data_IF_396884331101
#
_entry.id   IF_396884331101
#
_cell.length_a   1.000
_cell.length_b   1.000
_cell.length_c   1.000
_cell.angle_alpha   90.00
_cell.angle_beta   90.00
_cell.angle_gamma   90.00
#
_symmetry.space_group_name_H-M   'P 1'
#
loop_
_entity.id
_entity.type
_entity.pdbx_description
1 polymer ?
#
# COMPACT_ATOMS: atom_id res chain seq x y z
N UNK A 1 17.84 15.20 -3.17
CA UNK A 1 16.43 15.82 -3.04
C UNK A 1 15.50 14.83 -2.25
N UNK A 2 15.38 14.80 -0.82
CA UNK A 2 14.71 13.46 -0.59
C UNK A 2 13.14 14.00 -0.82
N UNK A 3 12.30 12.80 -1.23
CA UNK A 3 10.63 13.38 -1.10
C UNK A 3 10.01 12.89 0.33
N UNK A 4 10.63 12.63 1.18
CA UNK A 4 10.15 12.90 2.49
C UNK A 4 11.26 12.90 3.64
N UNK A 5 11.32 14.38 3.40
CA UNK A 5 12.03 15.27 4.40
C UNK A 5 11.12 15.40 6.57
N UNK A 6 12.57 15.17 6.87
CA UNK A 6 12.10 14.45 8.64
C UNK A 6 11.01 12.91 8.84
N UNK A 7 10.84 12.18 7.94
CA UNK A 7 10.13 11.05 7.71
C UNK A 7 10.70 10.46 9.06
N UNK A 8 11.66 10.38 9.98
CA UNK A 8 12.21 10.19 10.93
C UNK A 8 11.67 10.56 11.97
N UNK A 9 10.68 11.50 12.31
CA UNK A 9 10.33 11.76 13.43
C UNK A 9 8.74 11.02 13.52
N UNK A 10 8.32 10.16 12.66
CA UNK A 10 7.48 9.72 12.20
C UNK A 10 7.93 8.18 12.73
N UNK A 11 8.73 7.17 12.96
CA UNK A 11 9.02 6.30 13.80
C UNK A 11 8.65 6.30 15.29
N UNK A 12 7.46 6.62 16.03
CA UNK A 12 7.47 6.69 17.18
C UNK A 12 5.98 5.78 17.58
N UNK A 13 5.24 5.40 16.14
CA UNK A 13 3.98 4.38 16.38
C UNK A 13 3.91 3.07 17.14
N UNK A 14 2.74 2.93 17.56
CA UNK A 14 2.88 1.63 18.40
C UNK A 14 1.04 1.40 17.88
N UNK A 15 1.53 0.47 17.58
CA UNK A 15 0.15 -0.55 16.37
C UNK A 15 -0.34 -1.30 17.20
N UNK A 16 -1.96 -0.60 17.60
CA UNK A 16 -2.59 -1.12 18.09
C UNK A 16 -4.09 -2.01 16.97
N UNK A 17 -4.46 -3.27 17.32
CA UNK A 17 -5.07 -3.72 16.27
C UNK A 17 -6.62 -3.23 16.72
N UNK A 18 -7.10 -2.64 15.39
CA UNK A 18 -8.12 -1.24 15.30
C UNK A 18 -8.89 -1.39 13.80
N UNK A 19 -9.89 -0.76 13.75
CA UNK A 19 -10.59 -0.60 12.30
C UNK A 19 -9.17 -0.28 11.27
N UNK A 20 -9.11 -0.83 9.99
CA UNK A 20 -7.68 -1.11 9.17
C UNK A 20 -8.18 -0.73 7.91
N UNK A 21 -7.50 -0.44 7.35
CA UNK A 21 -7.19 -0.62 5.81
C UNK A 21 -6.11 -1.12 5.28
N UNK A 22 -5.80 -2.26 4.04
CA UNK A 22 -4.49 -3.15 3.37
C UNK A 22 -4.47 -2.73 2.45
N UNK A 23 -3.02 -2.53 2.26
CA UNK A 23 -2.55 -2.63 0.81
C UNK A 23 -1.52 -3.73 0.74
N UNK A 24 -1.47 -4.02 -0.68
CA UNK A 24 -0.32 -5.18 -0.53
C UNK A 24 0.37 -5.15 -2.08
N UNK A 25 1.32 -4.85 -1.92
CA UNK A 25 2.64 -4.79 -3.43
C UNK A 25 3.27 -6.17 -3.56
N UNK A 26 2.43 -6.84 -4.32
CA UNK A 26 3.13 -8.53 -4.57
C UNK A 26 4.40 -8.73 -5.68
N UNK A 27 5.08 -9.59 -5.05
CA UNK A 27 5.97 -10.10 -5.76
C UNK A 27 6.25 -11.19 -6.35
N UNK A 28 6.81 -11.52 -7.40
CA UNK A 28 7.06 -13.34 -7.52
C UNK A 28 8.27 -14.21 -6.76
N UNK A 29 8.71 -14.42 -7.65
CA UNK A 29 10.26 -15.04 -6.88
C UNK A 29 11.47 -14.50 -7.56
N UNK A 30 12.12 -13.69 -6.37
CA UNK A 30 13.55 -12.74 -6.90
C UNK A 30 14.06 -12.07 -5.68
N UNK A 31 13.84 -11.14 -6.46
CA UNK A 31 15.45 -10.02 -5.26
C UNK A 31 13.62 -9.32 -4.74
N UNK A 32 12.47 -8.62 -5.29
CA UNK A 32 11.94 -7.57 -4.80
C UNK A 32 10.57 -8.80 -3.54
N UNK A 33 10.75 -7.87 -2.57
CA UNK A 33 10.00 -8.54 -1.69
C UNK A 33 8.15 -8.35 -1.83
N UNK A 34 7.64 -9.27 -1.12
CA UNK A 34 6.10 -8.79 -1.33
C UNK A 34 5.95 -8.17 0.07
N UNK A 35 5.12 -7.30 0.16
CA UNK A 35 5.03 -6.22 1.20
C UNK A 35 3.58 -5.88 1.15
N UNK A 36 2.47 -6.35 2.91
CA UNK A 36 1.68 -6.03 2.98
C UNK A 36 1.46 -4.90 4.32
N UNK A 37 1.03 -3.77 3.47
CA UNK A 37 0.82 -2.63 4.82
C UNK A 37 -0.26 -2.62 5.31
N UNK A 38 -0.78 -2.31 6.39
CA UNK A 38 -1.69 -2.30 7.37
C UNK A 38 -1.35 -0.76 7.73
N UNK A 39 -3.08 0.27 7.83
CA UNK A 39 -2.79 1.53 8.22
C UNK A 39 -4.06 1.34 8.99
N UNK A 40 -4.00 2.00 10.53
CA UNK A 40 -5.94 1.59 11.11
C UNK A 40 -6.11 2.72 11.09
N UNK A 41 -7.07 3.48 12.00
CA UNK A 41 -7.83 4.66 12.63
C UNK A 41 -6.87 5.77 13.22
N UNK A 42 -5.99 4.90 13.78
CA UNK A 42 -5.16 5.96 14.26
C UNK A 42 -3.77 6.31 13.48
N UNK A 43 -3.97 6.37 12.28
CA UNK A 43 -2.58 6.72 11.57
C UNK A 43 -1.64 5.77 11.42
N UNK A 44 -1.61 4.74 12.41
CA UNK A 44 0.05 3.75 12.85
C UNK A 44 -0.44 2.98 11.56
N UNK A 45 1.12 2.33 10.81
CA UNK A 45 1.10 1.84 10.34
C UNK A 45 2.04 0.12 10.33
N UNK A 46 1.67 -0.77 10.19
CA UNK A 46 2.48 -1.83 10.52
C UNK A 46 2.25 -2.30 9.17
N UNK A 47 3.62 -3.18 9.37
CA UNK A 47 3.76 -3.41 7.90
C UNK A 47 4.21 -5.26 8.18
N UNK A 48 4.12 -5.84 7.07
CA UNK A 48 4.91 -7.13 6.92
C UNK A 48 5.18 -8.06 5.65
N UNK A 49 6.81 -8.31 5.45
CA UNK A 49 7.03 -8.84 4.19
C UNK A 49 6.95 -10.41 4.40
N UNK A 50 6.56 -10.76 3.53
CA UNK A 50 5.49 -11.85 3.09
C UNK A 50 7.03 -12.80 2.06
N UNK A 51 7.14 -13.84 2.90
CA UNK A 51 8.52 -14.68 2.35
C UNK A 51 8.11 -15.98 2.15
N UNK A 52 8.36 -17.08 1.41
CA UNK A 52 8.20 -18.43 0.52
C UNK A 52 7.68 -18.56 -0.73
N UNK A 53 7.59 -19.75 -0.69
CA UNK A 53 6.81 -20.21 -2.75
C UNK A 53 5.59 -19.14 -2.32
N UNK A 54 5.01 -18.85 -3.78
CA UNK A 54 3.51 -18.38 -3.99
C UNK A 54 2.86 -18.94 -3.05
N UNK A 55 2.39 -20.35 -3.04
CA UNK A 55 1.22 -20.92 -2.52
C UNK A 55 1.43 -20.30 -0.69
N UNK A 56 2.71 -20.37 -0.19
CA UNK A 56 2.67 -19.69 1.12
C UNK A 56 2.93 -18.53 1.41
N UNK A 57 2.97 -17.77 0.68
CA UNK A 57 2.17 -16.44 0.23
C UNK A 57 1.09 -16.39 0.23
N UNK A 58 0.16 -16.91 -0.72
CA UNK A 58 -0.71 -16.45 -0.60
C UNK A 58 -2.13 -17.04 1.11
N UNK A 59 -1.00 -18.34 1.21
CA UNK A 59 -1.74 -18.65 2.55
C UNK A 59 -1.75 -17.47 3.61
N UNK A 60 -0.11 -17.11 3.72
CA UNK A 60 0.19 -15.86 4.86
C UNK A 60 -0.68 -14.39 4.51
N UNK A 61 -0.76 -13.87 3.30
CA UNK A 61 -1.41 -13.19 3.14
C UNK A 61 -2.86 -12.93 3.06
N UNK A 62 -3.62 -14.28 2.78
CA UNK A 62 -4.91 -14.28 3.59
C UNK A 62 -4.97 -14.66 4.83
N UNK A 63 -4.49 -15.07 5.56
CA UNK A 63 -4.07 -15.40 7.01
C UNK A 63 -4.07 -13.90 7.83
N UNK A 64 -2.95 -12.74 7.13
CA UNK A 64 -3.26 -11.24 7.55
C UNK A 64 -4.49 -10.88 7.30
N UNK A 65 -5.18 -11.20 6.06
CA UNK A 65 -6.41 -10.25 6.27
C UNK A 65 -7.69 -10.35 6.61
N UNK A 66 -7.55 -12.03 7.21
CA UNK A 66 -8.63 -12.40 8.11
C UNK A 66 -8.77 -11.97 9.53
N UNK A 67 -7.48 -11.99 9.91
CA UNK A 67 -7.16 -11.78 11.44
C UNK A 67 -6.99 -10.26 11.69
N UNK A 68 -6.99 -9.16 10.72
CA UNK A 68 -7.89 -8.20 10.61
C UNK A 68 -8.81 -7.75 10.02
N UNK A 69 -9.37 -8.28 9.59
CA UNK A 69 -10.70 -8.26 9.44
C UNK A 69 -11.01 -6.83 8.61
N UNK A 70 -10.05 -6.21 7.83
CA UNK A 70 -9.94 -4.81 7.31
C UNK A 70 -11.30 -3.95 6.53
N UNK A 71 -11.47 -3.12 6.79
CA UNK A 71 -12.62 -1.99 6.19
C UNK A 71 -12.64 -2.49 4.41
N UNK A 72 -11.31 -2.44 3.80
CA UNK A 72 -11.04 -2.74 2.36
C UNK A 72 -9.56 -3.24 2.28
N UNK A 73 -9.39 -3.52 1.06
CA UNK A 73 -7.68 -4.46 0.97
C UNK A 73 -7.71 -4.28 -0.64
N UNK A 74 -6.73 -3.70 -1.04
CA UNK A 74 -5.94 -3.55 -2.17
C UNK A 74 -4.90 -3.92 -2.61
N UNK A 75 -4.63 -4.73 -3.31
CA UNK A 75 -3.68 -5.88 -4.03
C UNK A 75 -3.00 -5.08 -5.44
N UNK A 76 -1.94 -4.46 -5.92
CA UNK A 76 -1.72 -3.90 -6.66
C UNK A 76 -1.61 -4.89 -8.23
N UNK A 77 -1.79 -4.80 -9.33
CA UNK A 77 -2.27 -5.57 -10.49
C UNK A 77 -1.33 -5.17 -11.07
N UNK A 78 -0.14 -5.52 -10.81
CA UNK A 78 0.63 -5.68 -11.98
C UNK A 78 1.22 -6.26 -11.97
N UNK A 79 1.80 -7.39 -13.03
CA UNK A 79 2.44 -8.63 -13.92
C UNK A 79 1.56 -10.17 -12.82
N UNK A 80 1.91 -10.33 -11.60
CA UNK A 80 1.76 -11.13 -10.87
C UNK A 80 0.49 -10.90 -9.95
N UNK A 81 0.00 -10.06 -9.94
CA UNK A 81 -1.18 -8.98 -9.06
C UNK A 81 -2.35 -10.13 -9.06
N UNK A 82 -2.78 -10.31 -10.41
CA UNK A 82 -3.82 -10.62 -10.76
C UNK A 82 -4.05 -12.14 -10.60
N UNK A 83 -3.04 -12.84 -10.65
CA UNK A 83 -2.70 -13.89 -10.30
C UNK A 83 -2.83 -14.17 -8.73
N UNK A 84 -2.07 -13.61 -8.09
CA UNK A 84 -1.83 -13.40 -6.88
C UNK A 84 -3.53 -13.13 -5.75
N UNK A 85 -4.22 -12.01 -6.68
CA UNK A 85 -5.60 -11.76 -5.84
C UNK A 85 -6.27 -12.78 -6.34
N UNK A 86 -6.35 -13.28 -7.19
CA UNK A 86 -7.53 -14.42 -7.12
C UNK A 86 -7.05 -15.89 -6.64
N UNK A 87 -5.69 -16.40 -6.40
CA UNK A 87 -5.68 -17.26 -5.15
C UNK A 87 -5.89 -16.84 -3.47
N UNK A 88 -5.51 -15.44 -3.81
CA UNK A 88 -5.81 -14.58 -2.23
C UNK A 88 -7.27 -15.20 -1.89
N UNK A 89 -8.31 -14.72 -2.91
CA UNK A 89 -9.48 -14.37 -2.94
C UNK A 89 -9.93 -15.80 -2.47
N UNK A 90 -9.52 -17.14 -2.89
CA UNK A 90 -10.23 -18.05 -2.72
C UNK A 90 -9.89 -18.53 -1.44
N UNK A 91 -9.28 -17.84 -0.56
CA UNK A 91 -9.29 -18.62 1.08
C UNK A 91 -9.10 -17.36 2.02
N UNK A 92 -10.44 -16.41 1.38
CA UNK A 92 -10.70 -15.39 2.24
C UNK A 92 -11.34 -15.85 3.00
N UNK A 93 -12.65 -15.23 4.59
CA UNK A 93 -13.78 -15.83 4.62
C UNK A 93 -14.74 -14.16 4.46
N UNK A 94 -13.88 -12.92 4.16
CA UNK A 94 -14.97 -11.99 3.04
C UNK A 94 -14.32 -11.39 2.06
N UNK A 95 -14.89 -11.89 0.96
CA UNK A 95 -14.15 -12.02 -0.48
C UNK A 95 -14.62 -10.22 -1.01
N UNK A 96 -15.88 -9.66 -0.21
CA UNK A 96 -16.26 -8.37 -1.15
C UNK A 96 -15.48 -7.18 -1.02
N UNK A 97 -14.53 -7.14 0.06
CA UNK A 97 -13.76 -6.02 0.38
C UNK A 97 -12.41 -6.07 -0.12
N UNK A 98 -12.10 -6.93 -1.02
CA UNK A 98 -10.68 -7.19 -1.51
C UNK A 98 -10.71 -7.24 -2.93
N UNK A 99 -9.94 -6.10 -3.61
CA UNK A 99 -9.61 -5.04 -4.76
C UNK A 99 -8.58 -5.71 -5.66
N UNK A 100 -8.66 -5.67 -6.81
CA UNK A 100 -7.26 -5.16 -7.53
C UNK A 100 -6.91 -4.03 -7.71
N UNK A 101 -5.69 -3.11 -7.81
CA UNK A 101 -5.17 -2.07 -7.64
C UNK A 101 -4.69 -1.37 -8.96
N UNK A 102 -4.94 -1.24 -10.21
CA UNK A 102 -3.98 -1.07 -10.78
C UNK A 102 -3.09 0.43 -10.57
N UNK A 103 -1.95 0.34 -10.81
CA UNK A 103 -0.53 1.52 -10.14
C UNK A 103 -0.51 2.10 -11.72
N UNK A 104 -0.96 3.45 -11.97
CA UNK A 104 -0.32 4.07 -12.90
C UNK A 104 0.15 5.60 -12.88
N UNK A 105 1.08 6.00 -13.62
CA UNK A 105 1.88 7.04 -13.13
C UNK A 105 0.85 8.26 -12.24
N UNK A 106 0.23 8.42 -12.87
CA UNK A 106 -0.65 9.34 -12.06
C UNK A 106 -1.21 8.99 -10.38
N UNK A 107 -1.51 7.91 -10.48
CA UNK A 107 -2.08 7.21 -8.95
C UNK A 107 -0.89 6.77 -8.19
N UNK A 108 0.28 6.49 -8.52
CA UNK A 108 1.58 6.41 -8.04
C UNK A 108 2.12 8.14 -7.40
N UNK A 109 2.17 9.01 -8.11
CA UNK A 109 2.19 10.45 -7.85
C UNK A 109 1.07 10.69 -6.65
N UNK A 110 -0.22 10.98 -6.68
CA UNK A 110 -1.27 11.03 -6.05
C UNK A 110 -0.70 9.97 -4.86
N UNK A 111 -1.05 8.94 -4.66
CA UNK A 111 -0.46 8.56 -3.44
C UNK A 111 0.62 8.59 -2.08
N UNK A 112 1.88 9.25 -3.34
CA UNK A 112 3.25 9.18 -2.84
C UNK A 112 3.16 10.62 -2.26
N UNK A 113 2.17 11.91 -2.95
CA UNK A 113 1.90 13.38 -2.40
C UNK A 113 0.86 12.77 -1.38
N UNK A 114 0.47 12.31 -0.91
CA UNK A 114 -0.34 11.80 0.42
C UNK A 114 0.36 11.62 1.43
N UNK A 115 1.51 10.66 0.93
CA UNK A 115 2.08 10.33 2.40
C UNK A 115 3.12 11.44 2.17
N UNK A 116 3.52 11.89 1.91
CA UNK A 116 4.54 13.08 1.72
C UNK A 116 3.76 13.87 2.86
N UNK A 117 2.54 14.52 2.37
CA UNK A 117 2.16 15.61 3.35
C UNK A 117 1.41 14.79 4.80
N UNK A 118 1.36 13.64 4.96
CA UNK A 118 1.12 12.62 6.05
C UNK A 118 2.50 12.93 6.62
N UNK A 119 3.75 12.63 6.41
CA UNK A 119 4.68 13.03 6.76
C UNK A 119 4.77 14.16 7.43
N UNK A 120 5.13 15.26 6.57
CA UNK A 120 5.54 16.31 6.90
C UNK A 120 4.72 17.11 8.05
N UNK A 121 3.09 16.55 8.08
CA UNK A 121 2.81 17.00 9.11
C UNK A 121 2.66 16.14 10.69
N UNK A 122 3.29 15.22 10.40
CA UNK A 122 3.51 14.08 11.43
C UNK A 122 1.89 13.05 11.83
N UNK A 123 1.55 13.01 10.54
CA UNK A 123 0.27 12.62 10.42
C UNK A 123 -0.27 11.25 10.57
N UNK A 124 1.17 10.73 10.40
CA UNK A 124 1.33 9.20 10.26
C UNK A 124 2.66 8.40 10.75
N UNK A 125 1.85 7.64 11.53
CA UNK A 125 3.14 7.01 13.11
C UNK A 125 3.70 5.51 12.27
N UNK A 126 4.78 5.43 11.83
CA UNK A 126 5.71 4.15 11.81
C UNK A 126 5.82 2.95 13.34
N UNK A 127 5.75 1.69 12.86
CA UNK A 127 6.45 1.50 14.34
C UNK A 127 8.27 1.39 14.50
N UNK A 128 8.55 1.90 15.52
CA UNK A 128 10.14 1.96 15.65
C UNK A 128 11.22 1.28 15.06
N UNK A 129 10.63 -0.27 15.39
CA UNK A 129 11.41 -1.12 14.41
C UNK A 129 11.76 -1.44 12.98
N UNK A 130 10.52 -0.94 12.30
CA UNK A 130 10.55 -1.01 10.82
C UNK A 130 11.93 -0.49 9.83
N UNK A 131 13.07 -1.15 10.07
CA UNK A 131 14.18 -0.56 9.59
C UNK A 131 13.95 -0.85 7.83
N UNK A 132 13.34 -1.78 7.58
CA UNK A 132 13.12 -1.80 5.45
C UNK A 132 12.47 -0.54 5.73
N UNK A 133 10.97 -0.23 5.94
CA UNK A 133 10.86 1.15 5.52
C UNK A 133 11.33 2.16 5.84
N UNK A 134 12.11 2.61 6.54
CA UNK A 134 13.07 3.42 7.20
C UNK A 134 14.49 3.45 5.80
N UNK A 135 14.63 2.36 5.61
CA UNK A 135 16.28 2.27 4.73
C UNK A 135 15.50 3.01 3.23
N UNK A 136 13.88 1.71 3.08
CA UNK A 136 13.30 2.94 1.83
C UNK A 136 12.70 4.54 1.40
N UNK A 137 12.21 4.48 2.87
CA UNK A 137 12.13 6.52 2.73
C UNK A 137 13.41 7.21 2.43
N UNK A 138 14.55 6.47 3.18
CA UNK A 138 15.79 7.66 2.80
C UNK A 138 16.26 7.64 1.38
N UNK A 139 16.30 6.36 1.12
CA UNK A 139 16.62 5.87 -0.36
C UNK A 139 15.65 6.78 -1.42
N UNK A 140 14.43 6.95 -1.39
CA UNK A 140 12.93 7.12 -2.22
C UNK A 140 13.41 8.79 -2.94
N UNK A 141 13.24 8.64 -4.09
CA UNK A 141 13.53 9.77 -4.59
C UNK A 141 12.57 10.41 -6.18
N UNK A 142 12.63 11.10 -6.94
CA UNK A 142 12.11 11.24 -7.93
C UNK A 142 13.00 11.65 -9.34
N UNK A 143 12.74 11.63 -10.09
CA UNK A 143 13.21 11.74 -11.78
C UNK A 143 11.83 12.70 -12.53
N UNK A 144 12.98 13.62 -13.01
CA UNK A 144 12.22 13.96 -14.37
C UNK A 144 12.66 13.05 -15.39
N UNK A 145 11.37 13.20 -16.18
CA UNK A 145 12.25 12.16 -17.32
C UNK A 145 11.88 13.31 -18.86
N UNK A 146 12.56 13.12 -19.92
CA UNK A 146 12.72 14.19 -20.47
C UNK A 146 11.24 14.56 -21.41
N UNK A 147 10.72 14.24 -20.88
CA UNK A 147 9.61 14.81 -21.76
C UNK A 147 8.48 15.75 -20.45
N UNK A 148 9.47 15.94 -18.94
CA UNK A 148 8.92 17.19 -17.94
C UNK A 148 7.98 16.28 -17.25
N UNK A 149 7.80 15.19 -17.11
CA UNK A 149 7.05 14.22 -16.00
C UNK A 149 8.29 13.71 -15.25
N UNK A 150 7.52 13.75 -13.75
CA UNK A 150 7.81 13.38 -12.20
C UNK A 150 7.66 11.95 -12.46
N UNK A 151 8.33 11.25 -12.21
CA UNK A 151 8.64 10.12 -11.60
C UNK A 151 9.04 9.21 -10.45
N UNK A 152 8.50 8.96 -9.63
CA UNK A 152 8.94 8.05 -8.19
C UNK A 152 9.65 6.88 -8.08
N UNK A 153 10.40 6.24 -7.97
CA UNK A 153 11.09 4.94 -7.43
C UNK A 153 12.22 5.54 -6.36
N UNK A 154 12.64 4.29 -6.13
CA UNK A 154 14.00 4.06 -5.09
C UNK A 154 15.31 4.47 -6.11
N UNK A 155 16.32 4.62 -5.27
CA UNK A 155 17.50 5.05 -5.87
C UNK A 155 17.91 3.78 -6.62
N UNK A 156 19.01 3.89 -8.25
CA UNK A 156 19.49 2.73 -8.41
C UNK A 156 20.14 2.11 -7.65
N UNK A 157 19.33 0.35 -7.59
CA UNK A 157 19.96 -0.34 -6.58
C UNK A 157 19.73 -0.48 -5.14
N UNK A 158 18.29 0.41 -4.98
CA UNK A 158 17.66 0.12 -3.58
C UNK A 158 15.77 -0.07 -4.20
N UNK A 159 15.13 -0.61 -3.11
CA UNK A 159 13.86 -1.41 -3.54
C UNK A 159 12.76 0.02 -2.88
N UNK A 160 11.64 0.21 -3.22
CA UNK A 160 10.34 0.90 -2.61
C UNK A 160 9.02 -0.11 -2.52
N UNK A 161 9.31 -1.12 -2.17
CA UNK A 161 8.24 -2.30 -2.08
C UNK A 161 7.32 -1.76 -0.91
N UNK A 162 7.74 -1.40 0.41
CA UNK A 162 7.28 -1.25 1.43
C UNK A 162 7.02 -0.07 1.40
N UNK A 163 7.17 1.27 0.41
CA UNK A 163 6.66 2.72 0.07
C UNK A 163 6.07 2.57 -0.91
N UNK A 164 5.43 1.54 -2.27
CA UNK A 164 4.76 1.21 -2.50
C UNK A 164 3.72 0.45 -2.09
N UNK A 165 3.50 -0.42 -1.34
CA UNK A 165 2.76 -1.50 -0.65
C UNK A 165 1.94 -0.53 0.77
N UNK A 166 2.73 1.22 1.06
CA UNK A 166 2.00 1.95 1.85
C UNK A 166 1.25 2.71 1.33
N UNK A 167 1.71 3.15 -0.23
CA UNK A 167 0.68 3.77 -1.31
C UNK A 167 -0.46 3.52 -1.51
N UNK A 168 -0.15 2.23 -1.53
CA UNK A 168 -1.66 1.52 -2.27
C UNK A 168 -2.52 1.21 -1.10
N UNK A 169 -1.91 1.54 0.46
CA UNK A 169 -3.24 1.44 1.41
C UNK A 169 -3.45 2.84 1.44
N UNK A 170 -2.42 3.26 1.90
CA UNK A 170 -3.38 5.00 1.85
C UNK A 170 -4.58 5.23 0.64
N UNK A 171 -4.03 4.58 -0.49
CA UNK A 171 -5.26 4.64 -1.76
C UNK A 171 -6.32 3.98 -0.97
N UNK A 172 -6.10 2.98 -0.96
CA UNK A 172 -7.64 2.50 -0.11
C UNK A 172 -8.17 2.80 0.61
N UNK A 173 -7.45 3.35 1.67
CA UNK A 173 -8.21 3.97 2.91
C UNK A 173 -8.43 5.44 2.45
N UNK A 174 -8.14 6.05 1.47
CA UNK A 174 -8.97 7.10 0.80
C UNK A 174 -9.94 6.91 0.37
N UNK A 175 -9.93 5.56 -0.44
CA UNK A 175 -11.49 5.51 -1.62
C UNK A 175 -12.46 4.66 -0.48
N UNK A 176 -11.93 4.31 0.77
CA UNK A 176 -12.95 3.63 1.59
C UNK A 176 -13.26 4.26 2.92
N UNK A 177 -12.44 5.12 3.12
CA UNK A 177 -12.69 5.96 4.16
C UNK A 177 -13.98 6.80 4.87
N UNK A 178 -14.63 7.35 3.67
CA UNK A 178 -15.95 7.86 3.64
C UNK A 178 -17.02 6.96 3.28
N UNK A 179 -17.10 5.79 3.09
CA UNK A 179 -17.99 4.80 2.27
C UNK A 179 -18.82 4.53 3.28
N UNK A 180 -19.11 4.79 4.55
CA UNK A 180 -20.12 4.36 5.58
C UNK A 180 -21.43 5.21 5.06
N UNK A 181 -21.59 6.16 4.61
CA UNK A 181 -22.90 6.71 3.98
C UNK A 181 -23.44 6.66 2.91
N UNK A 182 -22.64 6.73 1.65
CA UNK A 182 -22.56 6.65 -0.14
C UNK A 182 -22.02 6.01 -0.63
N UNK A 183 -21.99 4.65 -0.56
CA UNK A 183 -21.76 3.59 -1.40
C UNK A 183 -22.43 3.07 -3.16
N UNK A 184 -23.40 4.22 -3.24
CA UNK A 184 -23.96 4.46 -4.51
C UNK A 184 -23.69 4.91 -5.53
N UNK A 185 -22.63 5.87 -5.08
CA UNK A 185 -22.36 7.25 -5.65
C UNK A 185 -20.97 6.71 -6.66
N UNK A 186 -20.09 6.30 -5.77
CA UNK A 186 -18.72 6.18 -6.15
C UNK A 186 -18.12 4.95 -7.57
N UNK A 187 -18.66 4.14 -6.81
CA UNK A 187 -19.33 2.81 -8.35
C UNK A 187 -19.51 2.92 -9.37
N UNK A 188 -20.59 3.72 -9.43
CA UNK A 188 -21.30 4.42 -10.64
C UNK A 188 -20.73 5.48 -11.14
N UNK A 189 -20.23 6.08 -10.69
CA UNK A 189 -19.14 7.34 -11.39
C UNK A 189 -17.96 6.74 -12.14
N UNK A 190 -17.29 5.92 -12.20
CA UNK A 190 -16.05 5.46 -12.49
C UNK A 190 -16.64 4.34 -13.95
N UNK A 191 -17.70 3.88 -13.47
CA UNK A 191 -17.99 2.96 -14.50
C UNK A 191 -18.96 4.00 -15.61
N UNK A 192 -19.28 5.35 -15.53
CA UNK A 192 -19.86 5.55 -16.37
C UNK A 192 -18.44 6.70 -17.48
N UNK A 193 -17.80 6.56 -17.36
CA UNK A 193 -16.43 6.75 -17.82
C UNK A 193 -15.90 6.01 -18.76
N UNK A 194 -16.33 4.69 -18.35
CA UNK A 194 -15.80 3.76 -19.82
C UNK A 194 -16.69 3.40 -20.68
N UNK A 195 -17.52 4.51 -21.06
CA UNK A 195 -18.10 4.16 -22.78
C UNK A 195 -18.03 5.49 -23.29
#
# INVERSE_FOLDING_TARGET
MTVFPNFENCFDGKYENKKCWIGIDPSSVGEDNTIVSIINTDDTVRQYKVEGTLDQKYEKIARIINDYNPVSTYIENNSIGEVMANEIKKKLLRKSNFYSFTTTNDSKKQYISMLAVDIANNAIHFEEDNKLLYSELSTFTFKLTKGGNITYAARDGFHDDTVTSLGVCLQCRQDFKYSGENKLNFITTKRKLLY
#
